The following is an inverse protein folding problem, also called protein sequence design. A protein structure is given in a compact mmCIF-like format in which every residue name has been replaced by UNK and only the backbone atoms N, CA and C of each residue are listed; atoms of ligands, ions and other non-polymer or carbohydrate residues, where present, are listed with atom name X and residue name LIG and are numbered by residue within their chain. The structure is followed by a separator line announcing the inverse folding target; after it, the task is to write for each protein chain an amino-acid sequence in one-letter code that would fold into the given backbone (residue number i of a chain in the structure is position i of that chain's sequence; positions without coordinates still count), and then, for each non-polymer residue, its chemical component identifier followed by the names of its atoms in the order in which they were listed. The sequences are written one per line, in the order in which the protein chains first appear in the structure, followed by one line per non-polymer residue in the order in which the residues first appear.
data_IF_999495033297
#
_entry.id   IF_999495033297
#
_cell.length_a   1.000
_cell.length_b   1.000
_cell.length_c   1.000
_cell.angle_alpha   90.00
_cell.angle_beta   90.00
_cell.angle_gamma   90.00
#
_symmetry.space_group_name_H-M   'P 1'
#
loop_
_entity.id
_entity.type
_entity.pdbx_description
1 polymer ?
#
# COMPACT_ATOMS: atom_id res chain seq x y z
N UNK A 1 12.46 6.81 29.25
CA UNK A 1 12.69 5.82 27.57
C UNK A 1 12.18 6.44 26.81
N UNK A 2 12.96 6.86 25.47
CA UNK A 2 12.29 7.43 24.20
C UNK A 2 11.52 6.45 23.66
N UNK A 3 10.07 6.67 23.22
CA UNK A 3 9.36 4.67 22.49
C UNK A 3 10.21 5.25 20.95
N UNK A 4 10.54 3.79 20.58
CA UNK A 4 11.26 3.42 19.59
C UNK A 4 10.44 4.03 18.48
N UNK A 5 10.62 4.41 17.53
CA UNK A 5 10.52 4.63 16.24
C UNK A 5 10.67 3.18 15.22
N UNK A 6 10.14 2.46 14.58
CA UNK A 6 9.44 1.52 13.75
C UNK A 6 10.56 1.88 12.75
N UNK A 7 11.90 1.22 12.82
CA UNK A 7 12.59 1.32 11.28
C UNK A 7 12.89 0.11 10.92
N UNK A 8 12.02 -0.75 10.80
CA UNK A 8 12.12 -2.14 9.71
C UNK A 8 11.57 -1.75 8.77
N UNK A 9 12.96 -2.53 7.82
CA UNK A 9 13.09 -2.52 6.66
C UNK A 9 12.52 -3.69 5.95
N UNK A 10 10.86 -3.55 5.36
CA UNK A 10 10.25 -4.58 5.07
C UNK A 10 10.19 -4.97 3.45
N UNK A 11 11.23 -6.28 3.14
CA UNK A 11 11.39 -6.54 1.76
C UNK A 11 9.89 -6.72 1.21
N UNK A 12 8.95 -6.90 1.51
CA UNK A 12 7.52 -7.42 1.08
C UNK A 12 7.33 -5.95 0.23
N UNK A 13 7.07 -4.85 1.02
CA UNK A 13 6.87 -3.49 0.78
C UNK A 13 8.02 -2.78 -0.24
N UNK A 14 9.31 -3.31 -0.24
CA UNK A 14 10.16 -3.22 -0.73
C UNK A 14 10.40 -2.98 -2.36
N UNK A 15 9.49 -3.83 -2.96
CA UNK A 15 8.83 -4.06 -4.43
C UNK A 15 8.59 -2.85 -5.32
N UNK A 16 9.46 -2.46 -6.16
CA UNK A 16 8.52 -1.20 -6.69
C UNK A 16 7.66 -0.91 -6.47
N UNK A 17 6.23 -1.54 -7.47
CA UNK A 17 5.07 -1.64 -7.63
C UNK A 17 4.33 -1.35 -6.03
N UNK A 18 5.08 -2.33 -5.05
CA UNK A 18 4.24 -2.36 -3.97
C UNK A 18 4.60 -1.29 -2.65
N UNK A 19 5.76 -0.66 -3.30
CA UNK A 19 6.18 1.02 -2.21
C UNK A 19 5.18 1.43 -2.64
N UNK A 20 5.05 1.86 -3.97
CA UNK A 20 4.09 2.68 -4.76
C UNK A 20 2.78 2.66 -4.39
N UNK A 21 2.05 1.41 -4.51
CA UNK A 21 0.54 1.40 -3.89
C UNK A 21 0.89 1.41 -2.45
N UNK A 22 1.72 1.38 -1.58
CA UNK A 22 1.58 1.70 -0.12
C UNK A 22 1.51 3.53 -0.02
N UNK A 23 2.51 3.93 -0.78
CA UNK A 23 2.52 5.40 -0.43
C UNK A 23 1.49 6.10 -1.31
N UNK A 24 0.77 6.03 -1.98
CA UNK A 24 -0.48 6.20 -2.00
C UNK A 24 -1.48 5.99 -1.72
N UNK A 25 -1.75 4.57 -0.65
CA UNK A 25 -2.66 4.18 -0.22
C UNK A 25 -2.18 5.27 1.37
N UNK A 26 -1.53 5.42 2.22
CA UNK A 26 -1.07 5.98 2.97
C UNK A 26 -1.46 7.51 3.39
N UNK A 27 -2.19 8.18 2.10
CA UNK A 27 -2.02 9.78 1.71
C UNK A 27 -3.43 9.85 1.49
N UNK A 28 -4.19 8.68 1.81
CA UNK A 28 -5.87 8.70 1.52
C UNK A 28 -6.32 7.79 2.71
N UNK A 29 -7.78 7.31 2.67
CA UNK A 29 -8.52 6.67 3.68
C UNK A 29 -8.60 5.16 2.74
N UNK A 30 -8.70 5.49 1.05
CA UNK A 30 -8.90 4.71 0.78
C UNK A 30 -8.73 5.19 -0.92
N UNK A 31 -8.51 4.21 -1.75
CA UNK A 31 -8.42 4.81 -3.29
C UNK A 31 -8.78 3.29 -4.62
N UNK A 32 -9.73 4.05 -5.75
CA UNK A 32 -10.00 3.00 -6.21
C UNK A 32 -9.20 2.13 -6.93
N UNK A 33 -9.37 1.02 -7.27
CA UNK A 33 -8.41 0.40 -7.73
C UNK A 33 -7.93 0.75 -9.73
N UNK A 34 -9.03 0.80 -9.65
CA UNK A 34 -9.11 1.63 -11.39
C UNK A 34 -7.70 2.71 -11.32
N UNK A 35 -8.08 3.72 -9.91
CA UNK A 35 -6.95 4.91 -9.81
C UNK A 35 -5.64 4.53 -10.09
N UNK A 36 -5.30 3.21 -8.92
CA UNK A 36 -4.28 2.92 -8.47
C UNK A 36 -3.59 2.51 -9.69
N UNK A 37 -4.33 1.72 -10.32
CA UNK A 37 -3.57 1.09 -12.03
C UNK A 37 -3.41 2.14 -13.28
N UNK A 38 -3.68 3.33 -13.15
CA UNK A 38 -4.01 4.28 -13.96
C UNK A 38 -2.91 4.76 -13.57
N UNK A 39 -2.31 5.26 -12.37
CA UNK A 39 -1.05 6.13 -11.88
C UNK A 39 -0.30 5.06 -11.60
N UNK A 40 -0.17 3.62 -11.68
CA UNK A 40 1.25 3.11 -11.42
C UNK A 40 1.30 2.71 -13.27
N UNK A 41 0.07 2.88 -14.15
CA UNK A 41 0.77 2.12 -15.55
C UNK A 41 1.08 1.10 -15.62
N UNK A 42 0.29 0.07 -14.85
CA UNK A 42 0.49 -1.15 -15.07
C UNK A 42 -0.96 -1.73 -15.71
N UNK A 43 -1.01 -3.04 -15.94
CA UNK A 43 -2.15 -3.59 -16.58
C UNK A 43 -3.09 -3.90 -14.94
N UNK A 44 -4.37 -4.28 -15.48
CA UNK A 44 -5.26 -4.74 -14.30
C UNK A 44 -4.69 -6.13 -13.37
N UNK A 45 -3.77 -7.04 -14.07
CA UNK A 45 -3.33 -8.13 -13.43
C UNK A 45 -1.90 -8.16 -13.11
N UNK A 46 -0.97 -7.18 -13.45
CA UNK A 46 -0.24 -6.78 -12.44
C UNK A 46 -0.58 -5.98 -11.09
N UNK A 47 -1.37 -5.08 -11.25
CA UNK A 47 -2.22 -4.66 -9.75
C UNK A 47 -2.64 -5.65 -8.88
N UNK A 48 -3.20 -6.15 -9.66
CA UNK A 48 -4.18 -7.93 -8.62
C UNK A 48 -2.58 -8.49 -7.96
N UNK A 49 -2.34 -8.62 -9.16
CA UNK A 49 -0.70 -9.51 -8.06
C UNK A 49 -0.21 -8.56 -7.12
N UNK A 50 0.24 -7.39 -7.35
CA UNK A 50 0.90 -6.93 -6.29
C UNK A 50 -0.20 -6.26 -5.22
N UNK A 51 -1.00 -5.70 -5.74
CA UNK A 51 -2.38 -6.15 -4.31
C UNK A 51 -2.45 -7.19 -3.45
N UNK A 52 -2.46 -8.15 -4.16
CA UNK A 52 -2.81 -9.69 -3.57
C UNK A 52 -1.47 -9.54 -2.66
N UNK A 53 -0.40 -9.40 -2.87
CA UNK A 53 0.63 -9.84 -2.38
C UNK A 53 0.70 -8.87 -0.93
N UNK A 54 0.03 -7.62 -0.93
CA UNK A 54 0.35 -6.80 0.50
C UNK A 54 -1.03 -7.55 1.09
N UNK A 55 -1.91 -7.90 0.56
CA UNK A 55 -3.31 -8.55 1.21
C UNK A 55 -2.57 -9.90 2.07
N UNK A 56 -2.96 -10.90 1.57
CA UNK A 56 -1.94 -11.76 1.86
C UNK A 56 -1.03 -11.56 3.27
N UNK A 57 -0.30 -10.58 2.84
CA UNK A 57 0.31 -10.06 4.55
C UNK A 57 -0.50 -9.10 5.69
N UNK A 58 -1.60 -9.08 5.33
CA UNK A 58 -2.64 -8.33 6.12
C UNK A 58 -2.08 -6.51 5.99
N UNK A 59 -1.59 -6.09 5.23
CA UNK A 59 -1.66 -4.60 5.11
C UNK A 59 -2.16 -3.68 4.08
N UNK A 60 -2.68 -4.66 3.34
CA UNK A 60 -3.85 -3.54 2.74
C UNK A 60 -5.00 -4.52 2.28
N UNK A 61 -6.36 -4.16 2.43
CA UNK A 61 -7.32 -4.32 2.39
C UNK A 61 -8.29 -4.10 1.60
N UNK A 62 -8.83 -4.94 0.60
CA UNK A 62 -10.10 -4.90 -0.71
C UNK A 62 -11.34 -4.98 0.03
N UNK A 63 -12.31 -4.03 -1.19
CA UNK A 63 -13.80 -3.93 -0.60
C UNK A 63 -14.00 -3.53 -1.93
N UNK A 64 -15.78 -3.86 -2.10
CA UNK A 64 -16.22 -3.22 -3.02
C UNK A 64 -17.17 -2.17 -2.38
N UNK A 65 -17.57 -1.16 -3.81
CA UNK A 65 -18.36 -0.15 -2.90
C UNK A 65 -18.78 0.82 -4.04
N UNK A 66 -19.99 1.04 -3.72
CA UNK A 66 -20.83 1.87 -5.54
C UNK A 66 -20.32 3.18 -5.15
N UNK A 67 -19.95 3.56 -6.31
CA UNK A 67 -20.00 5.24 -7.07
C UNK A 67 -20.56 5.49 -8.42
N UNK A 68 -21.20 6.37 -8.26
CA UNK A 68 -22.00 7.08 -9.73
C UNK A 68 -22.92 5.66 -9.60
N UNK A 69 -23.54 4.77 -8.91
CA UNK A 69 -24.44 3.62 -8.84
C UNK A 69 -23.34 2.24 -9.89
N UNK A 70 -22.27 2.63 -9.74
CA UNK A 70 -21.49 1.41 -9.93
C UNK A 70 -20.79 0.34 -9.02
N UNK A 71 -20.64 -0.37 -8.76
CA UNK A 71 -19.87 -1.19 -8.17
C UNK A 71 -18.61 -0.69 -8.70
N UNK A 72 -17.69 -0.38 -7.85
CA UNK A 72 -16.35 -0.56 -7.79
C UNK A 72 -15.46 -1.37 -6.22
N UNK A 73 -13.78 -1.35 -7.17
CA UNK A 73 -13.56 -2.31 -6.17
C UNK A 73 -11.96 -1.09 -5.54
N UNK A 74 -11.73 -1.17 -4.40
CA UNK A 74 -11.29 -0.22 -3.32
C UNK A 74 -10.07 -1.17 -2.59
N UNK A 75 -8.96 -0.26 -2.75
CA UNK A 75 -7.74 -0.97 -1.45
C UNK A 75 -7.59 0.19 -0.26
N UNK A 76 -7.36 -0.16 0.84
CA UNK A 76 -6.55 0.66 1.63
C UNK A 76 -5.74 -0.29 2.70
N UNK A 77 -5.10 0.59 3.64
CA UNK A 77 -3.79 0.25 4.58
C UNK A 77 -4.78 0.15 5.11
N UNK A 78 -4.10 -1.15 5.88
CA UNK A 78 -4.62 -1.26 7.31
C UNK A 78 -3.51 -0.54 8.44
N UNK A 79 -4.55 -1.06 9.50
CA UNK A 79 -3.38 -0.36 10.98
C UNK A 79 -1.79 -0.95 10.43
N UNK A 80 -2.07 -2.08 10.76
CA UNK A 80 -0.69 -3.16 10.22
C UNK A 80 0.32 -2.45 8.80
N UNK A 81 -0.29 -2.49 7.84
CA UNK A 81 -0.06 -1.90 6.86
C UNK A 81 0.75 -0.15 7.01
N UNK A 82 0.08 0.22 7.76
CA UNK A 82 0.63 2.12 8.10
C UNK A 82 1.72 1.74 8.55
N UNK A 83 1.94 0.97 9.65
CA UNK A 83 2.97 0.68 10.21
C UNK A 83 4.12 0.05 9.41
N UNK A 84 3.97 -0.58 9.02
CA UNK A 84 4.61 -1.27 8.18
C UNK A 84 5.80 -0.59 7.56
N UNK A 85 4.74 0.07 6.16
CA UNK A 85 4.61 1.57 5.39
C UNK A 85 6.02 2.16 5.53
N UNK A 86 5.51 3.37 7.31
CA UNK A 86 6.22 4.35 7.61
C UNK A 86 7.68 3.34 8.34
N UNK A 87 7.10 2.44 9.02
CA UNK A 87 8.81 1.65 9.30
C UNK A 87 10.29 1.26 8.19
N UNK A 88 9.23 1.27 7.19
CA UNK A 88 9.82 0.44 6.33
C UNK A 88 10.66 1.93 5.47
N UNK A 89 9.55 3.11 5.34
CA UNK A 89 10.05 4.20 4.86
C UNK A 89 11.38 5.08 6.13
N UNK A 90 10.97 4.88 7.10
CA UNK A 90 11.97 5.04 8.11
C UNK A 90 13.81 4.45 7.98
N UNK A 91 13.33 3.35 7.77
CA UNK A 91 14.37 2.12 7.57
C UNK A 91 15.23 2.76 5.99
N UNK A 92 14.78 2.95 5.00
CA UNK A 92 15.19 3.98 3.78
C UNK A 92 15.71 4.92 3.83
N UNK A 93 15.53 6.43 4.94
CA UNK A 93 15.58 7.05 5.43
C UNK A 93 17.70 6.92 5.52
N UNK A 94 16.73 6.16 6.71
CA UNK A 94 18.43 5.76 7.92
C UNK A 94 19.81 5.30 6.76
N UNK A 95 18.86 4.34 5.49
CA UNK A 95 20.17 4.06 5.25
C UNK A 95 20.59 4.92 3.42
N UNK A 96 19.78 6.17 3.41
CA UNK A 96 20.40 6.64 2.53
C UNK A 96 20.35 8.34 3.08
N UNK A 97 20.41 8.24 4.38
CA UNK A 97 20.47 9.66 5.14
C UNK A 97 19.70 10.91 5.00
#
# INVERSE_FOLDING_TARGET
MTAKIDTTFDPLIHAPHRLQICAMLDAVDRLEFALLRDQLGVSESVLSKQVRALEDAGYVKVSKGTRDHRVRTWAQLTRSGKRAYRGHVAALRAIVG
#
